data_IF_868657498404
#
_entry.id   IF_868657498404
#
_cell.length_a   1.000
_cell.length_b   1.000
_cell.length_c   1.000
_cell.angle_alpha   90.00
_cell.angle_beta   90.00
_cell.angle_gamma   90.00
#
_symmetry.space_group_name_H-M   'P 1'
#
loop_
_entity.id
_entity.type
_entity.pdbx_description
1 polymer ?
#
# COMPACT_ATOMS: atom_id res chain seq x y z
N UNK A 1 48.52 -27.99 6.35
CA UNK A 1 47.74 -26.64 5.24
C UNK A 1 46.42 -27.35 5.80
N UNK A 2 45.92 -28.24 6.58
CA UNK A 2 44.33 -28.65 6.76
C UNK A 2 43.36 -27.80 7.43
N UNK A 3 44.27 -27.19 8.67
CA UNK A 3 43.32 -26.49 9.24
C UNK A 3 42.57 -24.94 9.05
N UNK A 4 43.56 -24.86 7.92
CA UNK A 4 43.29 -23.01 7.56
C UNK A 4 41.94 -23.18 6.63
N UNK A 5 41.60 -24.08 6.16
CA UNK A 5 40.12 -24.59 5.06
C UNK A 5 39.50 -24.02 6.18
N UNK A 6 39.10 -24.83 6.96
CA UNK A 6 37.92 -24.73 8.28
C UNK A 6 37.79 -23.07 8.58
N UNK A 7 38.37 -22.33 8.64
CA UNK A 7 37.98 -21.02 8.99
C UNK A 7 37.35 -19.84 8.04
N UNK A 8 37.67 -20.30 6.97
CA UNK A 8 37.10 -19.49 5.44
C UNK A 8 35.61 -19.70 5.39
N UNK A 9 35.35 -20.89 6.27
CA UNK A 9 33.98 -21.78 5.48
C UNK A 9 32.71 -20.74 6.97
N UNK A 10 33.35 -20.52 7.59
CA UNK A 10 32.54 -19.62 8.90
C UNK A 10 32.42 -18.21 8.70
N UNK A 11 32.95 -17.56 7.42
CA UNK A 11 32.96 -16.01 7.10
C UNK A 11 31.96 -15.78 6.05
N UNK A 12 30.93 -17.17 5.12
CA UNK A 12 29.84 -16.90 4.90
C UNK A 12 28.61 -16.33 5.22
N UNK A 13 28.74 -15.17 6.07
CA UNK A 13 27.18 -14.87 6.14
C UNK A 13 26.61 -15.04 5.29
N UNK A 14 25.53 -16.00 5.20
CA UNK A 14 24.38 -15.66 4.23
C UNK A 14 23.26 -14.44 4.84
N UNK A 15 23.71 -13.73 4.13
CA UNK A 15 22.75 -12.41 3.90
C UNK A 15 21.33 -13.28 3.60
N UNK A 16 20.05 -13.47 4.19
CA UNK A 16 18.68 -14.00 3.98
C UNK A 16 18.41 -12.45 3.98
N UNK A 17 18.29 -12.46 2.50
CA UNK A 17 16.94 -11.09 2.14
C UNK A 17 15.83 -11.71 2.31
N UNK A 18 14.98 -11.34 3.55
CA UNK A 18 13.53 -11.61 3.55
C UNK A 18 12.94 -10.65 1.89
N UNK A 19 12.15 -11.69 1.02
CA UNK A 19 11.80 -11.06 -0.07
C UNK A 19 10.27 -10.95 0.04
N UNK A 20 9.48 -9.89 -0.13
CA UNK A 20 8.12 -9.87 0.02
C UNK A 20 7.77 -10.05 -1.43
N UNK A 21 6.46 -10.52 -1.57
CA UNK A 21 5.50 -10.78 -2.86
C UNK A 21 4.28 -10.17 -2.89
N UNK A 22 4.01 -9.59 -3.91
CA UNK A 22 2.78 -9.37 -4.02
C UNK A 22 1.75 -10.11 -4.93
N UNK A 23 1.11 -11.30 -4.47
CA UNK A 23 0.45 -12.07 -5.34
C UNK A 23 -0.87 -11.94 -5.63
N UNK A 24 -1.60 -11.91 -6.59
CA UNK A 24 -2.95 -11.38 -6.75
C UNK A 24 -3.62 -11.94 -6.08
N UNK A 25 -4.41 -11.59 -5.41
CA UNK A 25 -5.29 -12.96 -4.56
C UNK A 25 -6.51 -13.25 -5.18
N UNK A 26 -6.79 -14.95 -5.11
CA UNK A 26 -7.07 -15.76 -5.67
C UNK A 26 -9.11 -15.50 -5.34
N UNK A 27 -10.01 -14.72 -6.08
CA UNK A 27 -11.38 -15.12 -6.12
C UNK A 27 -11.91 -14.76 -4.35
N UNK A 28 -10.91 -14.28 -3.53
CA UNK A 28 -11.62 -13.88 -2.01
C UNK A 28 -12.50 -12.52 -2.47
N UNK A 29 -13.70 -13.13 -1.42
CA UNK A 29 -14.97 -12.21 -1.40
C UNK A 29 -14.67 -11.48 -0.29
N UNK A 30 -14.00 -10.39 -0.21
CA UNK A 30 -14.14 -9.55 1.44
C UNK A 30 -15.63 -8.78 0.93
N UNK A 31 -16.63 -8.90 -0.11
CA UNK A 31 -17.94 -7.15 -0.18
C UNK A 31 -18.22 -7.49 1.24
N UNK A 32 -18.58 -8.32 1.76
CA UNK A 32 -19.12 -8.69 3.19
C UNK A 32 -18.73 -7.56 4.25
N UNK A 33 -17.56 -8.16 4.43
CA UNK A 33 -16.08 -7.78 5.48
C UNK A 33 -15.87 -6.23 5.23
N UNK A 34 -15.90 -5.96 4.37
CA UNK A 34 -15.40 -4.52 4.32
C UNK A 34 -16.29 -3.65 4.34
N UNK A 35 -17.84 -4.54 4.06
CA UNK A 35 -19.26 -3.46 4.42
C UNK A 35 -19.36 -2.94 5.84
N UNK A 36 -19.35 -4.64 6.50
CA UNK A 36 -19.37 -4.16 7.93
C UNK A 36 -18.94 -3.62 8.79
N UNK A 37 -16.81 -3.21 8.33
CA UNK A 37 -15.92 -2.73 8.64
C UNK A 37 -16.16 -1.40 8.22
N UNK A 38 -17.07 -1.02 6.98
CA UNK A 38 -17.34 0.71 6.69
C UNK A 38 -18.23 1.22 6.48
N UNK A 39 -19.19 0.18 7.21
CA UNK A 39 -20.33 1.49 7.83
C UNK A 39 -20.34 1.86 9.21
N UNK A 40 -19.39 2.13 10.32
CA UNK A 40 -19.41 2.85 11.16
C UNK A 40 -18.54 3.80 10.87
N UNK A 41 -17.72 3.91 9.63
CA UNK A 41 -16.87 4.57 9.03
C UNK A 41 -18.02 5.82 8.07
N UNK A 42 -19.61 5.52 7.91
CA UNK A 42 -20.40 5.99 7.79
C UNK A 42 -20.02 6.02 5.65
N UNK A 43 -19.13 4.87 5.06
CA UNK A 43 -18.70 4.49 3.45
C UNK A 43 -20.02 3.62 3.39
N UNK A 44 -20.33 4.12 2.16
CA UNK A 44 -21.84 3.06 1.65
C UNK A 44 -21.12 3.38 0.10
N UNK A 45 -22.23 2.28 -0.78
CA UNK A 45 -21.97 2.30 -2.30
C UNK A 45 -20.43 1.24 -2.13
N UNK A 46 -20.24 0.10 -1.73
CA UNK A 46 -18.31 0.33 -1.76
C UNK A 46 -17.91 -0.79 -2.94
N UNK A 47 -17.11 -0.32 -3.66
CA UNK A 47 -16.41 -1.00 -4.60
C UNK A 47 -15.07 -1.71 -4.53
N UNK A 48 -14.87 -3.07 -4.55
CA UNK A 48 -13.75 -3.48 -4.15
C UNK A 48 -12.65 -3.48 -5.71
N UNK A 49 -11.95 -3.44 -5.77
CA UNK A 49 -10.93 -3.29 -6.78
C UNK A 49 -10.23 -4.42 -6.80
N UNK A 50 -10.93 -5.35 -7.67
CA UNK A 50 -10.01 -7.04 -7.48
C UNK A 50 -9.04 -6.97 -8.27
N UNK A 51 -8.95 -6.45 -9.49
CA UNK A 51 -7.66 -7.14 -9.87
C UNK A 51 -6.60 -6.03 -9.20
N UNK A 52 -6.60 -5.18 -7.92
CA UNK A 52 -5.43 -5.07 -7.28
C UNK A 52 -5.60 -5.32 -6.31
N UNK A 53 -6.10 -5.90 -5.84
CA UNK A 53 -6.27 -6.92 -4.36
C UNK A 53 -5.25 -7.95 -4.81
N UNK A 54 -4.08 -7.83 -3.48
CA UNK A 54 -3.12 -8.70 -3.59
C UNK A 54 -3.12 -9.25 -1.89
N UNK A 55 -2.63 -10.32 -2.26
CA UNK A 55 -1.98 -10.98 -1.10
C UNK A 55 -0.49 -10.60 -0.72
N UNK A 56 -0.21 -10.23 0.21
CA UNK A 56 1.52 -10.17 0.96
C UNK A 56 1.72 -11.52 1.34
N UNK A 57 3.49 -11.53 0.63
CA UNK A 57 3.57 -12.84 1.53
C UNK A 57 5.16 -12.19 1.52
N UNK A 58 6.13 -12.78 3.12
CA UNK A 58 7.37 -12.76 3.61
C UNK A 58 7.76 -14.37 3.60
N UNK A 59 8.84 -14.59 2.30
CA UNK A 59 9.32 -15.88 2.38
C UNK A 59 8.56 -17.24 2.07
N UNK A 60 7.26 -16.77 1.06
CA UNK A 60 6.06 -17.92 1.06
C UNK A 60 5.56 -17.77 2.17
N UNK A 61 5.76 -16.83 3.47
CA UNK A 61 4.54 -16.98 4.23
C UNK A 61 3.66 -15.65 4.11
N UNK A 62 2.27 -15.87 4.48
CA UNK A 62 1.23 -14.83 4.20
C UNK A 62 1.36 -13.89 5.13
N UNK A 63 1.75 -12.63 5.10
CA UNK A 63 1.69 -11.35 6.54
C UNK A 63 -0.14 -11.03 5.80
N UNK A 64 -0.67 -10.83 4.87
CA UNK A 64 -1.92 -10.14 4.86
C UNK A 64 -2.32 -9.76 3.08
N UNK A 65 -3.70 -9.41 3.41
CA UNK A 65 -4.14 -9.11 1.96
C UNK A 65 -4.26 -7.25 2.22
N UNK A 66 -3.96 -7.20 1.23
CA UNK A 66 -4.78 -5.42 0.68
C UNK A 66 -5.72 -5.98 -0.26
N UNK A 67 -7.17 -4.71 0.12
CA UNK A 67 -8.01 -4.85 -0.73
C UNK A 67 -8.83 -3.54 -0.88
N UNK A 68 -7.88 -2.84 -1.61
CA UNK A 68 -8.56 -1.28 -1.84
C UNK A 68 -9.96 -1.47 -2.69
N UNK A 69 -10.55 -0.15 -2.58
CA UNK A 69 -11.96 -0.26 -2.80
C UNK A 69 -11.99 1.22 -2.76
N UNK A 70 -13.48 1.46 -3.97
CA UNK A 70 -14.17 2.47 -3.82
C UNK A 70 -15.55 2.52 -3.06
N UNK A 71 -16.16 4.15 -2.37
CA UNK A 71 -17.48 3.66 -1.98
C UNK A 71 -17.47 5.52 -1.71
N UNK A 72 -19.13 6.12 -0.91
CA UNK A 72 -19.38 7.06 -0.83
C UNK A 72 -19.31 7.09 0.78
N UNK A 73 -18.08 8.70 1.53
CA UNK A 73 -18.55 8.82 2.58
C UNK A 73 -19.42 9.75 2.79
N UNK A 74 -20.78 9.37 3.88
CA UNK A 74 -21.90 10.04 4.03
C UNK A 74 -23.07 10.26 2.79
N UNK A 75 -22.83 9.04 1.66
CA UNK A 75 -23.62 8.45 0.50
C UNK A 75 -23.04 9.69 -0.42
N UNK A 76 -22.38 10.76 -0.30
CA UNK A 76 -22.01 11.86 -1.46
C UNK A 76 -20.92 12.08 -1.92
N UNK A 77 -20.05 11.72 -1.39
CA UNK A 77 -18.28 12.35 -1.25
C UNK A 77 -17.57 10.99 -1.90
N UNK A 78 -17.20 10.70 -2.93
CA UNK A 78 -16.59 10.06 -3.55
C UNK A 78 -15.20 9.79 -3.07
N UNK A 79 -14.44 8.31 -1.99
CA UNK A 79 -13.97 8.24 -1.29
C UNK A 79 -12.81 7.03 -2.28
N UNK A 80 -11.77 6.93 -1.75
CA UNK A 80 -10.76 5.19 -1.97
C UNK A 80 -10.22 5.24 -0.32
N UNK A 81 -10.61 3.86 -0.04
CA UNK A 81 -9.62 3.12 1.25
C UNK A 81 -9.20 2.14 0.75
N UNK A 82 -8.45 1.24 1.92
CA UNK A 82 -7.59 -0.03 1.83
C UNK A 82 -8.32 -1.05 3.10
N UNK A 83 -9.22 -1.60 2.61
CA UNK A 83 -9.38 -2.76 3.79
C UNK A 83 -7.97 -3.74 3.95
N UNK A 84 -7.44 -3.99 4.86
CA UNK A 84 -6.29 -4.82 5.28
C UNK A 84 -6.93 -5.94 6.25
N UNK A 85 -6.41 -7.47 5.57
CA UNK A 85 -6.74 -8.58 6.32
C UNK A 85 -5.25 -9.22 6.25
N UNK A 86 -5.52 -9.55 7.75
CA UNK A 86 -4.16 -10.57 8.63
C UNK A 86 -4.37 -11.90 8.36
N UNK A 87 -5.80 -12.98 7.76
CA UNK A 87 -6.23 -13.69 8.07
C UNK A 87 -6.61 -14.58 6.42
N UNK A 88 -6.87 -13.61 5.52
CA UNK A 88 -7.27 -14.10 4.43
C UNK A 88 -9.51 -14.08 4.53
N UNK A 89 -9.85 -13.97 5.76
CA UNK A 89 -11.08 -13.99 6.29
C UNK A 89 -11.48 -12.89 6.35
N UNK A 90 -10.93 -12.35 7.23
CA UNK A 90 -11.84 -11.03 8.06
C UNK A 90 -10.97 -9.54 8.01
N UNK A 91 -11.71 -8.52 7.36
CA UNK A 91 -10.91 -6.90 7.59
C UNK A 91 -10.98 -6.61 8.94
N UNK A 92 -9.26 -6.58 9.09
CA UNK A 92 -8.81 -6.29 10.59
C UNK A 92 -9.52 -4.67 10.75
N UNK A 93 -8.72 -3.81 9.54
CA UNK A 93 -8.84 -2.52 9.70
C UNK A 93 -9.17 -1.89 8.09
N UNK A 94 -9.43 -0.57 8.32
CA UNK A 94 -9.41 0.44 6.36
C UNK A 94 -8.64 1.19 7.33
N UNK A 95 -7.70 1.56 6.12
CA UNK A 95 -6.98 2.68 6.06
C UNK A 95 -7.78 3.38 4.92
N UNK A 96 -7.93 4.77 5.51
CA UNK A 96 -8.59 5.81 4.51
C UNK A 96 -7.36 6.46 3.77
N UNK A 97 -7.99 6.74 2.57
CA UNK A 97 -6.52 7.56 1.73
C UNK A 97 -7.29 8.32 0.78
N UNK A 98 -7.73 8.76 0.05
CA UNK A 98 -8.58 10.24 -1.54
C UNK A 98 -9.55 9.94 -0.39
N UNK A 99 -10.11 11.41 -0.25
CA UNK A 99 -11.14 11.58 -0.47
C UNK A 99 -11.25 11.90 1.50
N UNK A 100 -10.24 11.70 2.32
CA UNK A 100 -10.69 11.69 3.49
C UNK A 100 -9.40 11.61 4.40
N UNK A 101 -8.95 12.36 5.83
CA UNK A 101 -7.82 12.70 6.16
C UNK A 101 -7.22 13.59 5.20
N UNK A 102 -5.59 13.69 5.05
CA UNK A 102 -4.89 14.22 4.48
C UNK A 102 -5.11 14.81 3.17
N UNK A 103 -6.04 13.93 2.67
CA UNK A 103 -6.88 13.69 1.41
C UNK A 103 -8.78 14.34 1.02
N UNK A 104 -9.03 15.18 2.09
CA UNK A 104 -9.99 15.16 1.96
C UNK A 104 -10.32 16.32 0.51
N UNK A 105 -9.79 16.98 0.63
CA UNK A 105 -9.67 17.89 -0.97
C UNK A 105 -9.67 17.14 -1.96
N UNK A 106 -9.43 15.89 -2.25
CA UNK A 106 -9.72 15.52 -3.53
C UNK A 106 -10.24 14.09 -3.46
N UNK A 107 -11.15 14.05 -4.48
CA UNK A 107 -12.00 13.56 -4.49
C UNK A 107 -11.76 12.20 -5.40
N UNK A 108 -12.05 10.52 -5.28
CA UNK A 108 -12.07 9.77 -5.14
C UNK A 108 -12.24 9.63 -6.88
N UNK A 109 -11.31 9.94 -8.00
CA UNK A 109 -12.37 8.77 -9.13
C UNK A 109 -11.52 7.72 -9.91
N UNK A 110 -10.45 6.95 -9.63
CA UNK A 110 -10.06 5.69 -10.01
C UNK A 110 -8.24 5.54 -8.99
N UNK A 111 -8.65 4.83 -8.95
CA UNK A 111 -7.15 3.68 -8.43
C UNK A 111 -6.90 3.37 -10.09
N UNK A 112 -5.25 3.96 -10.06
CA UNK A 112 -4.58 3.39 -11.08
C UNK A 112 -3.80 2.42 -11.04
N UNK A 113 -2.72 2.49 -10.54
CA UNK A 113 -1.52 1.43 -9.70
C UNK A 113 -1.79 1.23 -8.15
N UNK A 114 -1.42 -0.02 -8.04
CA UNK A 114 -0.91 -0.38 -6.43
C UNK A 114 0.58 -0.79 -6.83
N UNK A 115 1.92 -1.20 -5.79
CA UNK A 115 3.06 -1.66 -6.10
C UNK A 115 3.76 -1.74 -4.85
N UNK A 116 4.42 -2.82 -4.96
CA UNK A 116 5.50 -3.03 -4.16
C UNK A 116 6.95 -2.17 -4.22
N UNK A 117 7.28 -1.46 -3.30
CA UNK A 117 8.69 -0.59 -3.35
C UNK A 117 9.43 -1.09 -2.34
N UNK A 118 10.63 -1.60 -2.47
CA UNK A 118 11.32 -1.84 -1.43
C UNK A 118 12.70 -0.88 -1.28
N UNK A 119 12.67 -0.48 -0.44
CA UNK A 119 14.12 0.83 -0.44
C UNK A 119 14.53 0.37 1.47
N UNK A 120 15.85 0.06 0.96
CA UNK A 120 16.94 -0.31 2.51
C UNK A 120 16.34 -1.70 3.18
N UNK A 121 15.92 -1.91 4.26
CA UNK A 121 15.23 -2.53 5.08
C UNK A 121 13.56 -2.55 4.99
N UNK A 122 13.23 -1.73 4.42
CA UNK A 122 11.53 -1.08 4.99
C UNK A 122 10.59 -1.58 3.33
N UNK A 123 9.69 -2.15 3.88
CA UNK A 123 8.99 -2.29 2.75
C UNK A 123 7.99 -1.18 3.02
N UNK A 124 7.37 -0.90 0.88
CA UNK A 124 6.24 0.27 0.99
C UNK A 124 5.24 -0.71 0.22
N UNK A 125 4.05 -0.29 0.20
CA UNK A 125 3.21 -0.03 -1.14
C UNK A 125 2.90 1.22 -1.48
N UNK A 126 3.39 1.63 -2.90
CA UNK A 126 2.54 2.78 -3.46
C UNK A 126 1.39 2.51 -3.97
N UNK A 127 0.68 3.48 -4.17
CA UNK A 127 -0.83 3.83 -4.76
C UNK A 127 -0.87 5.06 -5.67
N UNK A 128 -1.17 5.04 -6.55
CA UNK A 128 -1.29 6.14 -7.59
C UNK A 128 -3.06 6.18 -8.00
N UNK A 129 -3.41 6.95 -7.96
CA UNK A 129 -4.51 7.70 -8.03
C UNK A 129 -5.15 8.62 -8.78
N UNK A 130 -5.84 8.86 -9.98
CA UNK A 130 -6.31 9.99 -10.44
C UNK A 130 -7.72 10.31 -9.51
N UNK A 131 -7.71 11.80 -8.95
CA UNK A 131 -8.34 12.23 -8.39
C UNK A 131 -8.76 13.43 -8.98
N UNK A 132 -10.27 14.34 -8.48
CA UNK A 132 -10.81 15.03 -8.99
C UNK A 132 -10.14 16.19 -7.91
N UNK A 133 -10.06 17.58 -8.16
CA UNK A 133 -9.85 18.50 -7.68
C UNK A 133 -11.05 19.44 -8.21
N UNK A 134 -11.32 20.88 -7.85
CA UNK A 134 -12.50 21.88 -8.07
C UNK A 134 -12.25 21.77 -9.60
N UNK A 135 -11.23 22.32 -10.29
CA UNK A 135 -11.13 22.48 -11.38
C UNK A 135 -10.64 22.28 -12.19
N UNK A 136 -10.01 20.64 -11.82
CA UNK A 136 -9.56 19.62 -13.01
C UNK A 136 -9.17 18.27 -12.59
N UNK A 137 -8.64 17.70 -13.40
CA UNK A 137 -8.11 16.33 -12.73
C UNK A 137 -6.80 16.14 -12.00
N UNK A 138 -6.02 15.68 -11.43
CA UNK A 138 -4.57 15.31 -10.93
C UNK A 138 -4.50 13.91 -10.80
N UNK A 139 -2.87 13.51 -10.09
CA UNK A 139 -2.12 12.19 -10.01
C UNK A 139 -2.08 12.51 -8.56
N UNK A 140 -2.49 11.76 -7.19
CA UNK A 140 -1.80 11.61 -6.21
C UNK A 140 -1.66 10.07 -5.97
N UNK A 141 -0.21 10.80 -5.03
CA UNK A 141 0.12 9.04 -4.60
C UNK A 141 -0.06 8.80 -3.24
N UNK A 142 -0.46 7.61 -2.74
CA UNK A 142 -0.80 7.13 -1.64
C UNK A 142 0.22 6.36 -0.87
N UNK A 143 0.75 5.87 0.10
CA UNK A 143 1.96 5.08 0.62
C UNK A 143 1.99 4.76 2.11
N UNK A 144 1.73 3.26 2.10
CA UNK A 144 1.80 2.55 3.23
C UNK A 144 3.15 1.75 3.68
N UNK A 145 3.22 2.18 4.88
CA UNK A 145 4.48 1.24 5.27
C UNK A 145 4.01 -0.31 5.76
N UNK A 146 4.67 -1.44 5.46
CA UNK A 146 4.12 -2.59 6.14
C UNK A 146 5.57 -3.10 6.97
N UNK A 147 5.00 -3.03 8.29
CA UNK A 147 5.27 -3.32 9.53
C UNK A 147 5.52 -5.31 9.49
N UNK A 148 6.36 -5.78 8.62
CA UNK A 148 6.66 -7.62 8.73
C UNK A 148 6.36 -8.52 9.74
N UNK A 149 6.63 -7.97 10.84
CA UNK A 149 7.01 -8.50 11.87
C UNK A 149 5.76 -8.10 12.89
N UNK A 150 4.85 -7.19 12.52
CA UNK A 150 3.25 -6.89 13.43
C UNK A 150 2.21 -7.58 12.46
N UNK A 151 2.82 -7.72 11.43
CA UNK A 151 1.93 -7.97 9.86
C UNK A 151 0.55 -6.48 10.61
N UNK A 152 1.31 -5.22 10.34
CA UNK A 152 0.61 -4.20 10.09
C UNK A 152 0.83 -2.94 9.09
N UNK A 153 -0.18 -2.25 8.46
CA UNK A 153 0.40 -1.39 7.70
C UNK A 153 0.19 0.10 8.26
N UNK A 154 1.05 0.59 7.99
CA UNK A 154 0.96 2.17 8.37
C UNK A 154 0.86 3.33 7.63
N UNK A 155 0.05 4.18 7.59
CA UNK A 155 -0.27 5.17 5.98
C UNK A 155 1.39 6.10 6.58
N UNK A 156 1.92 6.33 5.71
CA UNK A 156 3.59 7.31 5.25
C UNK A 156 2.96 8.10 4.55
N UNK A 157 1.75 8.51 3.59
CA UNK A 157 1.82 9.11 2.27
C UNK A 157 2.52 10.86 2.67
N UNK A 158 2.32 11.87 4.04
CA UNK A 158 3.17 12.45 4.34
C UNK A 158 4.85 12.41 3.61
N UNK A 159 5.37 11.45 3.64
CA UNK A 159 6.47 11.35 2.62
C UNK A 159 6.40 12.17 1.49
N UNK A 160 5.22 12.16 0.52
CA UNK A 160 5.11 12.35 -0.58
C UNK A 160 4.40 13.78 -0.70
N UNK A 161 3.89 13.90 0.22
CA UNK A 161 2.80 15.50 0.35
C UNK A 161 3.06 16.44 -1.03
N UNK A 162 4.61 16.93 -0.96
CA UNK A 162 5.35 17.74 -1.83
C UNK A 162 5.33 16.85 -2.94
N UNK A 163 4.40 15.80 -3.67
CA UNK A 163 4.51 15.45 -4.83
C UNK A 163 2.84 15.28 -5.48
N UNK A 164 2.09 15.55 -4.50
CA UNK A 164 0.39 15.70 -4.59
C UNK A 164 -0.57 16.81 -5.31
N UNK A 165 -1.02 16.81 -5.83
CA UNK A 165 -2.51 17.56 -6.84
C UNK A 165 -1.73 18.30 -7.76
N UNK A 166 -0.57 17.56 -8.44
CA UNK A 166 0.26 17.77 -9.56
C UNK A 166 -0.29 16.66 -11.23
N UNK A 167 -0.26 17.60 -12.25
CA UNK A 167 -0.74 17.32 -13.43
C UNK A 167 0.32 16.30 -13.91
N UNK A 168 1.71 15.51 -13.06
CA UNK A 168 2.94 15.19 -13.68
C UNK A 168 2.41 13.20 -14.42
N UNK A 169 2.89 12.91 -14.91
CA UNK A 169 3.08 11.59 -15.00
C UNK A 169 3.62 10.89 -13.85
N UNK A 170 2.08 10.18 -12.92
CA UNK A 170 2.74 9.53 -11.91
C UNK A 170 2.94 8.07 -12.29
N UNK A 171 3.30 7.45 -11.39
CA UNK A 171 4.02 5.55 -11.75
C UNK A 171 4.87 5.07 -10.00
N UNK A 172 4.22 3.65 -9.96
CA UNK A 172 5.29 3.42 -9.00
C UNK A 172 6.69 3.77 -9.36
N UNK A 173 7.27 3.19 -10.68
CA UNK A 173 8.74 3.23 -10.69
C UNK A 173 8.77 4.88 -10.26
N UNK A 174 8.48 5.69 -10.37
CA UNK A 174 8.76 6.84 -10.02
C UNK A 174 8.79 6.95 -8.38
N UNK A 175 7.46 6.97 -8.23
CA UNK A 175 7.58 6.88 -6.70
C UNK A 175 8.65 5.97 -6.06
N UNK A 176 9.15 4.95 -6.65
CA UNK A 176 10.39 4.36 -6.21
C UNK A 176 11.59 5.23 -5.80
N UNK A 177 11.89 5.79 -7.46
CA UNK A 177 13.17 6.85 -7.05
C UNK A 177 12.96 7.89 -6.20
N UNK A 178 12.06 8.84 -6.37
CA UNK A 178 11.59 9.72 -5.09
C UNK A 178 11.65 9.19 -3.31
N UNK A 179 11.19 8.09 -3.02
CA UNK A 179 11.41 7.56 -1.75
C UNK A 179 12.99 6.78 -1.58
N UNK A 180 13.89 6.16 -2.73
CA UNK A 180 15.18 6.28 -2.60
C UNK A 180 16.09 7.67 -2.45
N UNK A 181 15.85 8.44 -2.72
CA UNK A 181 16.22 10.12 -2.69
C UNK A 181 15.99 10.72 -1.55
N UNK A 182 14.76 10.73 -0.83
CA UNK A 182 13.84 11.32 -0.29
C UNK A 182 14.86 10.57 1.14
N UNK A 183 15.36 9.58 1.24
CA UNK A 183 15.56 9.31 2.43
C UNK A 183 17.56 9.39 2.49
N UNK A 184 18.04 9.61 1.28
CA UNK A 184 19.61 9.98 1.22
C UNK A 184 19.85 11.70 1.87
N UNK A 185 18.56 12.42 1.91
CA UNK A 185 18.53 13.70 2.53
C UNK A 185 18.32 13.82 3.52
N UNK A 186 18.08 12.69 4.33
CA UNK A 186 17.69 12.63 6.05
C UNK A 186 19.24 12.11 6.59
N UNK A 187 20.00 11.42 5.91
CA UNK A 187 21.06 11.15 6.44
C UNK A 187 22.08 12.22 6.06
#
# INVERSE_FOLDING_TARGET
MKNLLIYFILTLSFQSYASINLKKADNVDFSRQLSEKAEPLEINDIKIKKDQTFEIEKDGIYIGTLVPAEGYYKKYNPICFIGWSVDKKDISNIVQSIGQGDFENSICLNLDAVGKIEVREKTYIGFVYTVGLRDRRAKNYFVLELDKEKRTIIDKSTIVDTLQNNGEKKSIAALRKYLENFKERQE
#
